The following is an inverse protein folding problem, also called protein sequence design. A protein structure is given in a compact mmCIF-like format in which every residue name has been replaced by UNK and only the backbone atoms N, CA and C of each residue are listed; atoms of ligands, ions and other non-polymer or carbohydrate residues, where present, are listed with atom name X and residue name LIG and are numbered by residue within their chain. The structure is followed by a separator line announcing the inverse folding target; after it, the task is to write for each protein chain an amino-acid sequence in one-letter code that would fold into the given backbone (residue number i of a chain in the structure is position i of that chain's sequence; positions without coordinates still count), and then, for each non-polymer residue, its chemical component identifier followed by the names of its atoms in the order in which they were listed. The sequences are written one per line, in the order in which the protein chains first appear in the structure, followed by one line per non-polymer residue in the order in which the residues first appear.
data_IF_635589831016
#
_entry.id   IF_635589831016
#
_cell.length_a   1.000
_cell.length_b   1.000
_cell.length_c   1.000
_cell.angle_alpha   90.00
_cell.angle_beta   90.00
_cell.angle_gamma   90.00
#
_symmetry.space_group_name_H-M   'P 1'
#
loop_
_entity.id
_entity.type
_entity.pdbx_description
1 polymer ?
#
# COMPACT_ATOMS: atom_id res chain seq x y z
N UNK A 1 7.52 3.78 18.31
CA UNK A 1 8.65 3.72 17.96
C UNK A 1 8.20 2.48 16.55
N UNK A 2 8.48 3.91 15.58
CA UNK A 2 8.27 3.19 14.15
C UNK A 2 9.07 1.89 14.01
N UNK A 3 8.83 0.32 13.70
CA UNK A 3 10.10 -0.62 13.46
C UNK A 3 10.37 0.11 11.93
N UNK A 4 11.74 -0.65 11.70
CA UNK A 4 12.18 0.58 10.09
C UNK A 4 11.74 -0.76 9.28
N UNK A 5 10.88 0.18 8.78
CA UNK A 5 10.03 -0.51 7.26
C UNK A 5 11.39 -1.20 6.68
N UNK A 6 11.11 -2.80 6.11
CA UNK A 6 12.16 -3.13 5.59
C UNK A 6 12.07 -2.44 3.80
N UNK A 7 12.80 -1.77 3.92
CA UNK A 7 12.81 -0.67 2.75
C UNK A 7 13.72 -1.35 1.55
N UNK A 8 12.69 -2.02 0.24
CA UNK A 8 13.74 -2.34 -0.32
C UNK A 8 14.31 -1.98 -1.57
N UNK A 9 15.64 -2.19 -1.41
CA UNK A 9 16.89 -1.58 -2.11
C UNK A 9 16.69 -1.07 -3.58
N UNK A 10 16.90 -0.34 -4.02
CA UNK A 10 17.25 -0.34 -5.76
C UNK A 10 17.59 -1.45 -6.39
N UNK A 11 18.62 -1.90 -5.36
CA UNK A 11 19.72 -3.29 -5.86
C UNK A 11 18.52 -4.50 -5.85
N UNK A 12 17.99 -4.49 -4.38
CA UNK A 12 17.08 -5.56 -4.75
C UNK A 12 15.66 -5.87 -5.29
N UNK A 13 15.15 -4.57 -4.98
CA UNK A 13 14.53 -4.26 -6.85
C UNK A 13 14.31 -4.81 -7.93
N UNK A 14 16.03 -4.53 -8.54
CA UNK A 14 16.24 -4.88 -9.82
C UNK A 14 16.34 -6.58 -10.00
N UNK A 15 16.44 -6.80 -8.57
CA UNK A 15 17.07 -8.46 -8.41
C UNK A 15 15.80 -8.74 -8.54
N UNK A 16 14.88 -8.57 -8.15
CA UNK A 16 13.50 -9.07 -8.14
C UNK A 16 13.09 -9.08 -9.22
N UNK A 17 12.94 -7.93 -10.01
CA UNK A 17 12.41 -8.04 -11.13
C UNK A 17 12.99 -8.86 -12.34
N UNK A 18 14.31 -8.92 -12.27
CA UNK A 18 14.96 -10.09 -13.23
C UNK A 18 14.96 -11.00 -13.05
N UNK A 19 14.82 -11.62 -11.55
CA UNK A 19 14.07 -13.03 -11.41
C UNK A 19 13.39 -13.04 -11.87
N UNK A 20 11.94 -12.42 -12.17
CA UNK A 20 10.57 -12.73 -12.64
C UNK A 20 10.59 -12.28 -14.59
N UNK A 21 11.66 -12.23 -14.61
CA UNK A 21 12.12 -11.93 -16.75
C UNK A 21 11.35 -10.75 -16.44
N UNK A 22 11.25 -9.30 -15.86
CA UNK A 22 11.39 -7.96 -15.67
C UNK A 22 12.17 -7.54 -16.02
N UNK A 23 12.09 -6.49 -16.52
CA UNK A 23 13.19 -4.98 -16.46
C UNK A 23 13.37 -4.13 -15.64
N UNK A 24 14.30 -3.47 -15.19
CA UNK A 24 14.73 -2.81 -14.40
C UNK A 24 15.01 -1.46 -14.53
N UNK A 25 13.70 -0.92 -15.31
CA UNK A 25 13.44 0.33 -16.05
C UNK A 25 14.02 1.50 -15.18
N UNK A 26 14.61 2.92 -15.29
CA UNK A 26 14.47 4.06 -14.74
C UNK A 26 13.09 4.47 -14.12
N UNK A 27 12.23 4.19 -14.67
CA UNK A 27 10.68 4.95 -14.44
C UNK A 27 10.20 4.11 -12.92
N UNK A 28 10.22 2.70 -13.54
CA UNK A 28 10.39 1.60 -12.30
C UNK A 28 10.79 1.89 -10.76
N UNK A 29 11.75 2.17 -10.61
CA UNK A 29 13.10 2.72 -9.94
C UNK A 29 12.45 3.99 -9.65
N UNK A 30 12.82 4.70 -10.02
CA UNK A 30 12.54 6.00 -9.02
C UNK A 30 10.70 6.17 -9.24
N UNK A 31 9.55 5.37 -9.64
CA UNK A 31 8.53 5.28 -8.80
C UNK A 31 8.62 4.35 -7.35
N UNK A 32 9.26 3.23 -7.00
CA UNK A 32 9.89 2.76 -6.28
C UNK A 32 10.08 3.41 -5.25
N UNK A 33 11.58 3.85 -5.28
CA UNK A 33 11.47 5.30 -4.70
C UNK A 33 10.70 6.49 -4.10
N UNK A 34 10.20 7.18 -5.10
CA UNK A 34 8.82 7.94 -4.74
C UNK A 34 8.22 7.47 -3.92
N UNK A 35 7.58 6.32 -3.88
CA UNK A 35 6.71 5.51 -3.04
C UNK A 35 7.25 5.61 -1.52
N UNK A 36 8.63 5.12 -1.58
CA UNK A 36 9.32 5.02 -0.36
C UNK A 36 9.67 6.76 0.15
N UNK A 37 9.81 7.35 -0.33
CA UNK A 37 10.07 8.52 0.29
C UNK A 37 8.56 9.50 0.50
N UNK A 38 7.80 9.03 -0.42
CA UNK A 38 6.51 9.59 0.85
C UNK A 38 6.14 9.21 1.94
N UNK A 39 7.00 8.13 2.07
CA UNK A 39 6.46 7.13 3.74
C UNK A 39 5.79 6.70 4.20
N UNK A 40 3.98 7.36 3.04
CA UNK A 40 2.64 7.11 3.99
C UNK A 40 1.96 6.07 2.60
N UNK A 41 0.69 5.56 2.73
CA UNK A 41 0.12 5.22 1.68
C UNK A 41 -0.20 6.29 0.81
N UNK A 42 -0.07 6.08 -0.45
CA UNK A 42 -0.29 7.10 -1.62
C UNK A 42 -1.68 6.32 -2.86
N UNK A 43 -2.36 7.44 -3.26
CA UNK A 43 -2.49 7.09 -4.74
C UNK A 43 -1.32 7.14 -5.75
N UNK A 44 -1.90 6.48 -7.00
CA UNK A 44 -0.91 6.56 -8.04
C UNK A 44 -1.14 7.98 -8.32
N UNK A 45 -1.76 8.96 -8.30
CA UNK A 45 -2.06 10.78 -9.10
C UNK A 45 -0.85 10.89 -8.14
N UNK A 46 -0.71 10.69 -6.81
CA UNK A 46 0.01 11.66 -5.91
C UNK A 46 1.43 10.93 -6.12
N UNK A 47 2.12 9.81 -6.42
CA UNK A 47 2.70 9.43 -6.76
C UNK A 47 3.23 9.74 -8.36
N UNK A 48 2.14 10.03 -9.31
CA UNK A 48 2.64 10.99 -11.08
C UNK A 48 2.94 12.12 -10.29
N UNK A 49 2.49 12.73 -9.43
CA UNK A 49 2.82 14.34 -9.36
C UNK A 49 4.39 14.05 -8.54
N UNK A 50 4.77 13.27 -7.14
CA UNK A 50 5.71 13.45 -7.01
C UNK A 50 6.86 13.03 -7.76
N UNK A 51 6.99 12.19 -9.00
CA UNK A 51 7.55 12.17 -9.79
C UNK A 51 7.99 12.58 -10.97
N UNK A 52 6.90 13.84 -11.03
CA UNK A 52 6.67 14.74 -12.30
C UNK A 52 7.91 15.35 -13.21
N UNK A 53 8.72 15.76 -12.22
CA UNK A 53 10.23 16.75 -12.64
C UNK A 53 11.15 15.72 -12.77
N UNK A 54 11.14 14.31 -12.37
CA UNK A 54 11.85 13.71 -13.50
C UNK A 54 11.79 12.70 -13.98
N UNK A 55 10.29 12.28 -14.59
CA UNK A 55 9.63 11.57 -15.26
C UNK A 55 8.28 12.22 -16.25
N UNK A 56 8.91 13.40 -16.64
CA UNK A 56 7.67 14.81 -17.03
C UNK A 56 6.79 13.78 -18.59
N UNK A 57 7.26 12.64 -18.96
CA UNK A 57 6.53 11.97 -20.14
C UNK A 57 5.45 10.69 -19.22
N UNK A 58 6.02 10.50 -17.50
CA UNK A 58 5.25 9.48 -16.77
C UNK A 58 3.67 9.53 -17.30
N UNK A 59 2.80 8.49 -17.71
CA UNK A 59 1.40 8.89 -17.74
C UNK A 59 0.61 7.79 -16.42
N UNK A 60 -0.54 8.68 -16.02
CA UNK A 60 -1.37 7.51 -15.04
C UNK A 60 -1.10 6.07 -15.00
N UNK A 61 -1.98 5.44 -16.41
CA UNK A 61 -1.70 4.04 -16.83
C UNK A 61 -0.86 3.28 -16.45
N UNK A 62 0.38 4.28 -16.50
CA UNK A 62 1.93 3.58 -16.61
C UNK A 62 2.26 3.61 -15.12
N UNK A 63 1.95 4.28 -14.48
CA UNK A 63 2.22 4.44 -12.68
C UNK A 63 1.27 3.04 -12.44
N UNK A 64 -0.30 2.58 -12.60
CA UNK A 64 -1.04 1.87 -11.86
C UNK A 64 -0.33 0.46 -12.64
N UNK A 65 0.35 0.47 -13.93
CA UNK A 65 0.73 -0.91 -14.37
C UNK A 65 1.82 -1.09 -13.58
N UNK A 66 2.89 0.24 -13.30
CA UNK A 66 4.10 -0.37 -12.61
C UNK A 66 3.46 -0.90 -10.99
N UNK A 67 2.27 -0.58 -10.22
CA UNK A 67 2.38 -0.77 -9.23
C UNK A 67 1.85 -2.17 -8.89
N UNK A 68 0.83 -2.60 -9.95
CA UNK A 68 0.55 -3.58 -10.03
C UNK A 68 1.14 -4.86 -10.15
N UNK A 69 2.33 -4.77 -11.00
CA UNK A 69 3.30 -5.45 -11.01
C UNK A 69 4.27 -5.25 -9.63
N UNK A 70 4.28 -4.61 -9.29
CA UNK A 70 4.91 -4.19 -7.50
C UNK A 70 4.35 -4.46 -6.65
N UNK A 71 2.79 -5.28 -7.17
CA UNK A 71 1.87 -6.11 -5.81
C UNK A 71 2.14 -7.18 -6.51
N UNK A 72 2.31 -7.68 -7.72
CA UNK A 72 2.59 -9.05 -8.33
C UNK A 72 3.58 -9.85 -7.29
N UNK A 73 4.56 -9.03 -7.41
CA UNK A 73 6.05 -9.00 -6.95
C UNK A 73 6.31 -9.34 -5.43
N UNK A 74 5.18 -8.70 -4.41
CA UNK A 74 4.93 -8.67 -2.86
C UNK A 74 5.69 -7.45 -2.70
N UNK A 75 6.38 -6.51 -3.91
CA UNK A 75 6.95 -4.97 -3.25
C UNK A 75 6.32 -4.07 -2.41
N UNK A 76 4.72 -4.02 -2.87
CA UNK A 76 3.67 -3.16 -2.31
C UNK A 76 2.82 -3.86 -2.64
N UNK A 77 1.23 -3.26 -1.65
CA UNK A 77 -0.03 -3.56 -1.48
C UNK A 77 -0.89 -3.07 -1.73
N UNK A 78 -2.17 -3.17 -2.09
CA UNK A 78 -3.42 -2.35 -1.96
C UNK A 78 -4.01 -2.50 -0.66
N UNK A 79 -4.25 -1.31 -0.19
CA UNK A 79 -5.19 -1.17 0.93
C UNK A 79 -6.60 -1.42 0.90
N UNK A 80 -7.35 -1.97 1.43
CA UNK A 80 -8.58 -1.95 1.23
C UNK A 80 -9.30 -0.94 1.59
N UNK A 81 -9.64 0.18 1.76
CA UNK A 81 -9.80 1.38 1.98
C UNK A 81 -11.23 1.99 1.37
N UNK A 82 -12.73 1.70 1.54
CA UNK A 82 -13.30 2.38 1.12
C UNK A 82 -14.03 2.45 -0.43
N UNK A 83 -14.72 3.88 -0.80
CA UNK A 83 -14.71 3.74 -2.45
C UNK A 83 -14.38 4.91 -3.06
N UNK A 84 -12.91 5.48 -1.98
CA UNK A 84 -11.88 6.38 -2.67
C UNK A 84 -11.09 5.35 -3.77
N UNK A 85 -9.88 6.30 -4.44
CA UNK A 85 -8.96 6.12 -4.88
C UNK A 85 -7.89 4.92 -4.51
N UNK A 86 -7.64 4.27 -4.91
CA UNK A 86 -6.59 2.93 -4.84
C UNK A 86 -5.36 3.20 -3.49
N UNK A 87 -5.37 2.89 -2.77
CA UNK A 87 -3.95 3.37 -1.82
C UNK A 87 -3.26 1.93 -1.87
N UNK A 88 -1.90 2.69 -1.85
CA UNK A 88 -1.20 1.82 -2.55
C UNK A 88 0.41 1.95 -0.88
N UNK A 89 0.17 0.62 -0.40
CA UNK A 89 1.35 0.68 0.66
C UNK A 89 2.71 0.20 0.46
N UNK A 90 3.89 1.10 0.66
CA UNK A 90 5.14 0.75 0.73
C UNK A 90 5.46 -0.63 1.43
N UNK A 91 4.76 -1.03 2.20
CA UNK A 91 5.49 -2.16 3.41
C UNK A 91 4.50 -2.99 3.26
N UNK A 92 5.24 -4.45 2.30
CA UNK A 92 4.72 -5.70 1.73
C UNK A 92 4.01 -6.71 3.22
N UNK A 93 4.74 -5.89 4.48
CA UNK A 93 4.45 -7.41 5.28
C UNK A 93 2.68 -7.59 5.59
N UNK A 94 2.39 -8.29 5.84
CA UNK A 94 1.15 -8.14 6.99
C UNK A 94 0.88 -7.36 7.99
N UNK A 95 0.09 -6.13 7.75
CA UNK A 95 -0.24 -5.51 9.41
C UNK A 95 -1.84 -4.91 8.77
N UNK A 96 -1.85 -4.02 9.50
CA UNK A 96 -3.16 -3.55 10.26
C UNK A 96 -3.37 -2.15 10.43
N UNK A 97 -4.79 -1.68 9.64
CA UNK A 97 -5.02 -0.35 9.01
C UNK A 97 -6.15 0.41 10.18
N UNK A 98 -6.24 1.30 9.78
CA UNK A 98 -7.43 2.45 10.35
C UNK A 98 -7.56 3.26 9.51
N UNK A 99 -8.52 3.59 9.36
CA UNK A 99 -9.29 4.52 8.38
C UNK A 99 -9.95 5.75 8.96
N UNK A 100 -9.92 6.97 8.70
CA UNK A 100 -10.47 8.00 9.40
C UNK A 100 -11.72 8.03 8.17
N UNK A 101 -12.85 8.15 8.71
CA UNK A 101 -14.14 8.51 7.89
C UNK A 101 -14.15 9.76 7.67
N UNK A 102 -13.87 10.85 8.73
CA UNK A 102 -14.10 11.87 8.23
C UNK A 102 -13.09 12.70 7.83
N UNK A 103 -11.22 12.53 7.21
CA UNK A 103 -10.55 12.79 6.84
C UNK A 103 -10.01 12.17 5.38
N UNK A 104 -10.52 10.76 5.79
CA UNK A 104 -9.86 9.53 4.41
C UNK A 104 -8.84 9.55 4.57
N UNK A 105 -8.03 9.64 6.13
CA UNK A 105 -6.23 9.65 6.23
C UNK A 105 -6.20 7.99 6.67
N UNK A 106 -5.64 7.08 5.84
CA UNK A 106 -5.14 5.97 6.54
C UNK A 106 -3.41 5.53 7.03
N UNK A 107 -3.82 4.91 8.29
CA UNK A 107 -2.21 4.93 9.03
C UNK A 107 -2.21 3.66 9.51
N UNK A 108 -1.13 2.87 9.39
CA UNK A 108 -0.72 1.47 9.72
C UNK A 108 -1.05 1.47 11.28
N UNK A 109 -1.35 0.07 11.84
CA UNK A 109 -1.94 -0.05 13.08
C UNK A 109 -1.05 -1.54 13.38
N UNK A 110 0.00 -1.70 14.22
CA UNK A 110 0.89 -2.05 15.52
C UNK A 110 0.07 -3.55 15.86
N UNK A 111 -1.01 -3.85 15.11
CA UNK A 111 -2.01 -4.94 16.10
C UNK A 111 -1.56 -6.50 15.53
N UNK A 112 -1.28 -7.19 16.18
CA UNK A 112 -1.67 -8.70 15.82
C UNK A 112 -2.77 -9.37 16.43
N UNK A 113 -3.24 -9.25 14.61
CA UNK A 113 -4.61 -9.83 14.45
C UNK A 113 -4.72 -11.35 14.26
N UNK A 114 -5.43 -11.88 15.56
CA UNK A 114 -5.68 -13.64 14.71
C UNK A 114 -7.09 -14.11 14.00
N UNK A 115 -6.94 -14.11 12.69
CA UNK A 115 -7.19 -14.09 11.46
C UNK A 115 -8.11 -15.78 11.41
N UNK A 116 -7.83 -16.36 12.58
CA UNK A 116 -7.52 -17.64 12.34
C UNK A 116 -9.55 -18.08 12.19
N UNK A 117 -10.48 -17.34 13.08
CA UNK A 117 -11.73 -17.29 13.01
C UNK A 117 -12.55 -17.12 12.03
N UNK A 118 -11.68 -15.97 11.14
CA UNK A 118 -12.49 -15.43 10.22
C UNK A 118 -12.18 -16.46 8.62
N UNK A 119 -11.04 -16.97 8.79
CA UNK A 119 -10.49 -17.88 7.64
C UNK A 119 -10.87 -19.20 8.12
N UNK A 120 -11.26 -19.29 9.11
CA UNK A 120 -12.04 -21.09 9.68
C UNK A 120 -13.82 -20.87 8.68
N UNK A 121 -14.02 -19.84 9.24
CA UNK A 121 -15.46 -19.87 8.65
C UNK A 121 -15.37 -19.62 6.76
N UNK A 122 -14.70 -19.07 6.32
CA UNK A 122 -14.18 -18.96 5.04
C UNK A 122 -13.91 -20.52 4.29
N UNK A 123 -13.43 -21.10 5.47
CA UNK A 123 -13.48 -22.52 4.60
C UNK A 123 -14.05 -23.53 4.47
N UNK A 124 -15.17 -23.22 6.01
CA UNK A 124 -16.59 -23.62 6.20
C UNK A 124 -17.35 -23.45 4.94
N UNK A 125 -17.29 -22.05 4.61
CA UNK A 125 -18.43 -21.91 2.91
C UNK A 125 -17.85 -22.38 2.12
N UNK A 126 -16.55 -22.97 2.18
CA UNK A 126 -16.37 -23.33 0.66
C UNK A 126 -15.04 -22.85 0.08
N UNK A 127 -14.44 -21.98 0.59
CA UNK A 127 -13.37 -21.18 -0.08
C UNK A 127 -11.83 -21.12 0.25
N UNK A 128 -11.17 -20.72 -0.80
CA UNK A 128 -9.63 -21.16 -0.17
C UNK A 128 -9.17 -19.96 0.23
N UNK A 129 -9.48 -19.12 1.29
CA UNK A 129 -8.80 -18.25 2.16
C UNK A 129 -7.05 -18.38 2.16
N UNK A 130 -6.52 -17.74 1.68
CA UNK A 130 -4.97 -17.56 1.51
C UNK A 130 -4.45 -15.77 2.51
N UNK A 131 -5.16 -15.46 2.98
CA UNK A 131 -5.24 -14.32 3.79
C UNK A 131 -6.49 -13.44 4.43
N UNK A 132 -6.07 -12.30 5.52
CA UNK A 132 -6.64 -11.72 6.35
C UNK A 132 -6.44 -10.61 6.35
N UNK A 133 -6.96 -9.44 5.94
CA UNK A 133 -6.51 -7.91 6.38
C UNK A 133 -7.71 -7.28 7.61
N UNK A 134 -7.38 -6.60 8.16
CA UNK A 134 -8.27 -5.66 9.16
C UNK A 134 -8.22 -4.57 9.16
N UNK A 135 -9.18 -3.37 8.71
CA UNK A 135 -9.62 -2.35 8.53
C UNK A 135 -10.28 -1.82 9.98
N UNK A 136 -9.95 -1.19 10.83
CA UNK A 136 -10.43 -0.55 11.90
C UNK A 136 -11.25 0.58 10.86
N UNK A 137 -12.29 1.28 11.56
CA UNK A 137 -12.71 2.42 10.90
C UNK A 137 -13.33 3.40 12.15
N UNK A 138 -13.22 4.73 12.18
CA UNK A 138 -13.83 5.67 13.23
C UNK A 138 -13.26 6.87 12.31
N UNK A 139 -12.70 8.16 13.65
CA UNK A 139 -12.25 9.15 13.40
C UNK A 139 -10.97 9.37 13.83
N UNK A 140 -9.95 9.81 13.63
CA UNK A 140 -8.56 10.36 13.89
C UNK A 140 -8.67 11.26 15.11
N UNK A 141 -7.38 11.08 15.69
CA UNK A 141 -7.20 11.95 16.91
C UNK A 141 -7.16 13.67 16.53
N UNK A 142 -6.79 13.77 15.38
CA UNK A 142 -6.99 14.93 14.76
C UNK A 142 -8.18 15.51 14.26
N UNK A 143 -8.74 14.65 13.59
CA UNK A 143 -10.17 15.05 13.93
C UNK A 143 -11.59 15.17 14.88
N UNK A 144 -11.19 14.68 15.77
CA UNK A 144 -11.81 14.60 16.63
C UNK A 144 -11.79 15.43 17.40
N UNK A 145 -10.18 15.84 17.47
CA UNK A 145 -10.24 17.14 18.38
C UNK A 145 -10.64 18.41 17.29
N UNK A 146 -10.50 18.69 16.49
CA UNK A 146 -11.35 19.40 15.79
C UNK A 146 -12.89 19.37 15.75
N UNK A 147 -13.07 18.74 16.55
CA UNK A 147 -15.00 18.67 16.58
C UNK A 147 -15.74 18.01 15.05
N UNK A 148 -14.70 17.35 14.41
CA UNK A 148 -15.77 16.37 13.13
C UNK A 148 -16.20 15.11 14.02
N UNK A 149 -17.66 14.90 14.28
CA UNK A 149 -18.40 13.88 14.94
C UNK A 149 -18.70 12.77 13.56
N UNK A 150 -19.03 11.90 13.99
CA UNK A 150 -19.51 10.85 12.98
C UNK A 150 -21.43 11.05 13.01
#
# INVERSE_FOLDING_TARGET
MKAPAHRTTEVALAATLHARGRRATSQRLLLHRALLELDRHATADELLRATAERLPQLSLPTVYATLELFEELGLVRRVPVGSGPVLWDPRPDPHQHFACRSCGRVVDLEARVRAGTAMAAARAAGHAPDGAQLVVMGVCSDCASAGAHV
#
